data_IF_004885880170
#
_entry.id   IF_004885880170
#
_cell.length_a   1.000
_cell.length_b   1.000
_cell.length_c   1.000
_cell.angle_alpha   90.00
_cell.angle_beta   90.00
_cell.angle_gamma   90.00
#
_symmetry.space_group_name_H-M   'P 1'
#
loop_
_entity.id
_entity.type
_entity.pdbx_description
1 polymer ?
#
# COMPACT_ATOMS: atom_id res chain seq x y z
N UNK A 1 -21.26 46.40 -13.54
CA UNK A 1 -20.67 46.94 -14.32
C UNK A 1 -19.62 47.75 -13.62
N UNK A 2 -19.35 48.97 -13.16
CA UNK A 2 -18.00 49.42 -13.04
C UNK A 2 -17.30 48.84 -11.25
N UNK A 3 -17.90 48.47 -10.41
CA UNK A 3 -17.88 47.68 -9.42
C UNK A 3 -17.38 46.41 -9.74
N UNK A 4 -18.05 45.82 -10.33
CA UNK A 4 -18.33 44.20 -11.00
C UNK A 4 -16.38 44.39 -11.67
N UNK A 5 -16.30 44.97 -12.44
CA UNK A 5 -15.03 45.31 -13.30
C UNK A 5 -13.75 45.22 -12.57
N UNK A 6 -14.08 46.05 -11.76
CA UNK A 6 -12.91 46.74 -10.14
C UNK A 6 -12.76 45.41 -9.38
N UNK A 7 -13.70 44.74 -9.51
CA UNK A 7 -13.62 43.49 -8.74
C UNK A 7 -12.89 42.15 -9.17
N UNK A 8 -13.32 42.06 -10.62
CA UNK A 8 -12.33 41.16 -11.57
C UNK A 8 -10.68 41.59 -11.68
N UNK A 9 -10.81 43.07 -11.52
CA UNK A 9 -9.51 43.49 -11.85
C UNK A 9 -9.03 43.19 -10.67
N UNK A 10 -8.97 43.00 -9.72
CA UNK A 10 -8.79 42.80 -8.45
C UNK A 10 -8.29 41.64 -8.23
N UNK A 11 -8.98 40.70 -8.25
CA UNK A 11 -8.47 39.42 -8.24
C UNK A 11 -7.74 39.10 -9.83
N UNK A 12 -7.56 39.62 -10.81
CA UNK A 12 -6.55 39.33 -11.87
C UNK A 12 -5.23 39.58 -11.39
N UNK A 13 -4.72 40.61 -10.28
CA UNK A 13 -3.78 41.29 -10.19
C UNK A 13 -2.97 40.31 -8.71
N UNK A 14 -3.95 38.90 -7.99
CA UNK A 14 -3.24 38.31 -7.25
C UNK A 14 -2.21 37.31 -8.16
N UNK A 15 -1.85 36.38 -7.37
CA UNK A 15 -1.17 34.72 -7.87
C UNK A 15 -1.96 34.33 -8.41
N UNK A 16 -1.73 33.22 -9.40
CA UNK A 16 -2.05 32.50 -9.44
C UNK A 16 -2.74 31.45 -9.18
N UNK A 17 -2.28 30.86 -8.06
CA UNK A 17 -2.55 30.02 -7.30
C UNK A 17 -3.89 30.59 -6.44
N UNK A 18 -3.81 31.80 -5.87
CA UNK A 18 -4.89 32.99 -5.18
C UNK A 18 -5.85 32.78 -5.82
N UNK A 19 -5.90 33.24 -7.28
CA UNK A 19 -6.70 32.97 -7.78
C UNK A 19 -7.77 31.66 -8.63
N UNK A 20 -6.76 30.31 -8.39
CA UNK A 20 -7.78 29.15 -8.39
C UNK A 20 -8.12 28.91 -7.06
N UNK A 21 -7.56 29.49 -5.95
CA UNK A 21 -8.31 29.15 -4.68
C UNK A 21 -10.13 30.21 -4.86
N UNK A 22 -9.67 31.02 -5.51
CA UNK A 22 -11.04 31.99 -5.63
C UNK A 22 -11.70 31.64 -7.45
N UNK A 23 -11.86 30.64 -7.69
CA UNK A 23 -12.27 30.31 -8.87
C UNK A 23 -13.47 30.61 -8.74
N UNK A 24 -14.15 30.50 -7.72
CA UNK A 24 -16.07 30.57 -7.58
C UNK A 24 -16.70 31.89 -7.78
N UNK A 25 -15.55 32.29 -6.48
CA UNK A 25 -15.97 33.66 -6.75
C UNK A 25 -15.30 34.65 -7.95
N UNK A 26 -14.42 34.69 -8.60
CA UNK A 26 -14.23 34.65 -9.91
C UNK A 26 -15.07 34.76 -10.89
N UNK A 27 -15.66 33.48 -11.02
CA UNK A 27 -16.83 32.62 -12.13
C UNK A 27 -17.63 33.92 -11.84
N UNK A 28 -18.36 34.19 -10.85
CA UNK A 28 -19.58 34.70 -10.12
C UNK A 28 -19.62 36.32 -10.65
N UNK A 29 -18.34 36.12 -10.13
CA UNK A 29 -17.94 38.08 -10.97
C UNK A 29 -18.41 37.88 -12.44
N UNK A 30 -17.67 37.33 -13.39
CA UNK A 30 -17.68 37.25 -14.72
C UNK A 30 -19.20 37.24 -14.98
N UNK A 31 -20.09 35.89 -14.46
CA UNK A 31 -21.18 35.80 -14.93
C UNK A 31 -22.30 36.87 -14.64
N UNK A 32 -22.20 37.65 -13.22
CA UNK A 32 -22.58 39.30 -13.01
C UNK A 32 -22.42 40.33 -14.53
N UNK A 33 -21.06 40.23 -14.38
CA UNK A 33 -20.64 41.42 -15.35
C UNK A 33 -21.33 40.77 -17.22
N UNK A 34 -21.31 39.18 -17.29
CA UNK A 34 -21.77 38.76 -19.12
C UNK A 34 -23.43 39.11 -18.59
N UNK A 35 -24.22 39.21 -17.70
CA UNK A 35 -25.33 39.59 -17.68
C UNK A 35 -25.92 41.19 -17.68
N UNK A 36 -25.01 41.87 -17.71
CA UNK A 36 -24.43 43.14 -17.75
C UNK A 36 -24.21 43.99 -19.28
N UNK A 37 -24.03 42.38 -20.11
CA UNK A 37 -23.07 42.91 -21.28
C UNK A 37 -23.61 43.90 -22.46
N UNK A 38 -24.93 44.20 -22.29
CA UNK A 38 -26.00 45.32 -22.83
C UNK A 38 -25.45 46.73 -22.11
N UNK A 39 -24.81 46.91 -21.10
CA UNK A 39 -24.26 48.00 -21.00
C UNK A 39 -23.18 48.80 -20.85
N UNK A 40 -22.12 47.73 -21.72
CA UNK A 40 -20.37 47.65 -21.33
C UNK A 40 -20.33 48.31 -22.85
N UNK A 41 -19.43 49.44 -22.64
CA UNK A 41 -18.48 49.74 -23.62
C UNK A 41 -17.62 48.60 -24.72
N UNK A 42 -17.68 49.26 -25.99
CA UNK A 42 -16.62 48.21 -26.63
C UNK A 42 -15.38 47.51 -25.57
N UNK A 43 -14.52 48.63 -25.21
CA UNK A 43 -13.22 47.84 -24.38
C UNK A 43 -13.76 47.00 -23.23
N UNK A 44 -14.72 47.72 -22.81
CA UNK A 44 -15.47 46.56 -21.43
C UNK A 44 -16.26 45.52 -21.56
N UNK A 45 -16.62 45.00 -23.02
CA UNK A 45 -17.18 43.93 -24.10
C UNK A 45 -15.50 43.11 -24.31
N UNK A 46 -14.85 43.77 -24.38
CA UNK A 46 -13.14 42.72 -25.09
C UNK A 46 -12.66 42.38 -23.73
N UNK A 47 -12.78 43.37 -22.54
CA UNK A 47 -12.15 42.65 -21.14
C UNK A 47 -13.16 41.65 -20.70
N UNK A 48 -14.71 41.41 -21.05
CA UNK A 48 -15.84 40.37 -20.95
C UNK A 48 -14.73 39.30 -21.39
N UNK A 49 -14.71 39.10 -22.71
CA UNK A 49 -14.19 38.25 -23.76
C UNK A 49 -13.25 37.58 -23.02
N UNK A 50 -12.24 38.18 -22.61
CA UNK A 50 -10.85 37.72 -22.22
C UNK A 50 -10.97 36.68 -21.13
N UNK A 51 -12.16 37.33 -20.39
CA UNK A 51 -11.89 36.84 -18.85
C UNK A 51 -13.57 35.49 -18.69
N UNK A 52 -14.39 36.02 -19.54
CA UNK A 52 -14.77 34.98 -20.30
C UNK A 52 -14.26 33.49 -20.51
N UNK A 53 -12.88 33.65 -21.33
CA UNK A 53 -12.24 32.88 -22.25
C UNK A 53 -11.30 32.01 -20.63
N UNK A 54 -10.51 33.09 -20.08
CA UNK A 54 -10.17 32.64 -18.99
C UNK A 54 -10.76 31.87 -17.61
N UNK A 55 -12.20 32.11 -17.60
CA UNK A 55 -12.87 31.38 -16.65
C UNK A 55 -13.14 29.89 -16.87
N UNK A 56 -13.41 29.85 -18.80
CA UNK A 56 -13.32 28.49 -19.06
C UNK A 56 -12.27 27.24 -18.78
N UNK A 57 -11.15 28.58 -19.48
CA UNK A 57 -9.83 27.63 -19.18
C UNK A 57 -9.55 26.86 -17.61
N UNK A 58 -10.02 27.85 -16.56
CA UNK A 58 -9.51 27.68 -15.62
C UNK A 58 -10.72 26.70 -14.42
N UNK A 59 -12.09 26.41 -15.18
CA UNK A 59 -12.89 25.40 -15.05
C UNK A 59 -12.29 24.01 -15.71
N UNK A 60 -11.33 24.13 -16.72
CA UNK A 60 -10.80 23.19 -17.28
C UNK A 60 -9.94 22.35 -16.73
N UNK A 61 -9.00 23.52 -16.49
CA UNK A 61 -7.84 22.92 -15.37
C UNK A 61 -8.09 22.19 -14.04
N UNK A 62 -8.85 23.14 -13.17
CA UNK A 62 -9.29 22.55 -11.82
C UNK A 62 -9.42 20.84 -11.82
N UNK A 63 -10.52 21.34 -13.11
CA UNK A 63 -10.71 19.44 -12.90
C UNK A 63 -9.84 18.52 -13.41
N UNK A 64 -8.75 18.96 -14.24
CA UNK A 64 -7.59 18.32 -14.46
C UNK A 64 -6.94 18.05 -13.82
N UNK A 65 -6.24 19.37 -12.34
CA UNK A 65 -5.58 19.11 -11.44
C UNK A 65 -5.88 17.99 -10.47
N UNK A 66 -7.77 18.23 -9.93
CA UNK A 66 -8.26 17.01 -9.14
C UNK A 66 -8.19 16.12 -9.38
N UNK A 67 -8.25 15.48 -10.54
CA UNK A 67 -7.89 14.34 -11.18
C UNK A 67 -6.44 13.31 -11.18
N UNK A 68 -5.52 14.93 -11.88
CA UNK A 68 -3.98 14.07 -10.83
C UNK A 68 -4.02 13.99 -9.94
N UNK A 69 -4.63 15.15 -8.92
CA UNK A 69 -4.26 14.50 -7.75
C UNK A 69 -4.84 13.03 -6.54
N UNK A 70 -5.96 13.40 -7.56
CA UNK A 70 -6.94 11.77 -7.13
C UNK A 70 -5.87 10.72 -7.47
N UNK A 71 -5.58 10.67 -8.79
CA UNK A 71 -4.61 9.71 -9.27
C UNK A 71 -3.56 9.18 -8.26
N UNK A 72 -3.13 10.32 -7.90
CA UNK A 72 -1.56 10.38 -6.72
C UNK A 72 -2.09 9.95 -5.75
N UNK A 73 -3.32 10.35 -4.83
CA UNK A 73 -3.57 9.90 -3.79
C UNK A 73 -3.58 8.10 -3.92
N UNK A 74 -4.68 7.82 -5.04
CA UNK A 74 -4.59 6.49 -5.06
C UNK A 74 -3.65 5.62 -5.08
N UNK A 75 -2.66 5.64 -6.56
CA UNK A 75 -1.47 5.41 -6.23
C UNK A 75 -0.49 5.10 -5.06
N UNK A 76 -0.28 6.34 -4.42
CA UNK A 76 0.44 6.32 -2.62
C UNK A 76 -0.70 5.08 -1.84
N UNK A 77 -2.06 5.09 -1.75
CA UNK A 77 -2.64 4.55 -0.96
C UNK A 77 -2.65 3.09 -1.17
N UNK A 78 -2.12 2.43 -2.80
CA UNK A 78 -2.13 1.25 -3.49
C UNK A 78 -0.96 1.40 -3.10
N UNK A 79 0.10 1.81 -3.02
CA UNK A 79 1.70 1.26 -2.90
C UNK A 79 2.04 0.69 -1.29
N UNK A 80 1.29 1.70 -0.71
CA UNK A 80 1.49 1.31 1.11
C UNK A 80 1.16 0.61 0.99
N UNK A 81 -0.13 -0.02 0.95
CA UNK A 81 -0.89 -1.57 1.19
C UNK A 81 0.28 -2.38 0.08
N UNK A 82 0.93 -2.81 -0.93
CA UNK A 82 1.89 -3.52 -1.61
C UNK A 82 3.10 -3.59 -0.52
N UNK A 83 3.44 -2.38 -0.30
CA UNK A 83 4.28 -2.22 0.73
C UNK A 83 4.59 -3.15 1.96
N UNK A 84 3.59 -3.13 2.56
CA UNK A 84 3.19 -3.39 3.80
C UNK A 84 3.01 -5.25 3.50
N UNK A 85 1.83 -5.47 2.79
CA UNK A 85 2.06 -6.38 2.27
C UNK A 85 3.35 -7.46 1.80
N UNK A 86 4.19 -7.09 1.68
CA UNK A 86 5.69 -7.42 1.15
C UNK A 86 6.07 -7.22 1.85
N UNK A 87 6.40 -6.35 3.12
CA UNK A 87 7.30 -6.83 4.53
C UNK A 87 6.57 -8.14 5.62
N UNK A 88 5.35 -8.15 5.05
CA UNK A 88 4.49 -9.35 5.76
C UNK A 88 4.76 -10.73 5.50
N UNK A 89 4.92 -10.39 4.14
CA UNK A 89 5.56 -12.06 3.19
C UNK A 89 6.70 -12.38 3.28
N UNK A 90 7.62 -10.84 3.74
CA UNK A 90 8.69 -11.46 3.77
C UNK A 90 9.28 -11.98 5.60
N UNK A 91 8.49 -11.24 6.54
CA UNK A 91 9.03 -11.78 7.72
C UNK A 91 8.00 -13.06 7.71
N UNK A 92 7.01 -13.22 7.45
CA UNK A 92 6.54 -14.96 7.25
C UNK A 92 7.62 -16.14 6.94
N UNK A 93 8.49 -15.52 5.66
CA UNK A 93 9.32 -16.38 4.94
C UNK A 93 10.38 -16.43 5.74
N UNK A 94 10.56 -15.05 6.87
CA UNK A 94 12.05 -15.54 7.81
C UNK A 94 11.59 -16.35 9.26
N UNK A 95 10.43 -16.25 9.32
CA UNK A 95 9.92 -17.33 10.47
C UNK A 95 9.83 -18.77 10.14
N UNK A 96 9.43 -19.07 8.97
CA UNK A 96 9.08 -20.50 8.40
C UNK A 96 11.11 -20.86 7.70
N UNK A 97 11.55 -20.11 7.58
CA UNK A 97 12.75 -20.64 7.74
C UNK A 97 13.72 -20.90 9.03
N UNK A 98 13.17 -20.39 10.13
CA UNK A 98 13.39 -20.58 11.76
C UNK A 98 12.79 -21.76 12.03
N UNK A 99 11.66 -22.27 11.68
CA UNK A 99 10.59 -23.36 11.79
C UNK A 99 11.22 -24.47 11.22
N UNK A 100 11.69 -24.44 10.02
CA UNK A 100 11.94 -25.38 9.47
C UNK A 100 13.88 -25.99 9.78
N UNK A 101 14.39 -25.06 10.01
CA UNK A 101 15.73 -25.50 10.79
C UNK A 101 15.59 -25.93 12.10
N UNK A 102 14.78 -25.30 12.68
CA UNK A 102 14.25 -26.10 13.96
C UNK A 102 13.30 -27.95 13.81
N UNK A 103 12.67 -27.85 12.82
CA UNK A 103 12.56 -29.09 12.79
C UNK A 103 13.27 -30.18 12.54
N UNK A 104 14.55 -29.30 11.06
CA UNK A 104 15.95 -30.41 10.97
C UNK A 104 16.51 -31.15 12.21
N UNK A 105 16.65 -30.38 13.13
CA UNK A 105 17.57 -30.27 14.62
C UNK A 105 16.86 -31.50 14.90
N UNK A 106 15.48 -31.54 15.34
CA UNK A 106 14.47 -31.68 15.99
C UNK A 106 14.83 -33.69 15.53
N UNK A 107 14.63 -33.58 14.12
CA UNK A 107 14.57 -34.50 12.71
C UNK A 107 15.75 -35.62 13.65
N UNK A 108 17.04 -34.58 13.57
CA UNK A 108 18.64 -35.28 13.46
C UNK A 108 18.73 -36.29 15.08
N UNK A 109 17.83 -35.24 16.11
CA UNK A 109 17.84 -35.57 17.25
C UNK A 109 16.60 -36.94 17.26
N UNK A 110 15.87 -37.00 16.91
CA UNK A 110 14.63 -38.24 16.85
C UNK A 110 15.57 -39.34 16.60
N UNK A 111 16.29 -39.51 15.19
CA UNK A 111 16.95 -39.92 14.40
C UNK A 111 18.30 -40.76 15.13
N UNK A 112 18.76 -40.00 15.73
CA UNK A 112 19.99 -40.23 16.89
C UNK A 112 19.39 -40.93 17.77
N UNK A 113 18.39 -40.99 18.34
CA UNK A 113 17.24 -41.41 19.53
C UNK A 113 17.33 -42.73 19.05
N UNK A 114 16.65 -43.00 17.97
CA UNK A 114 16.18 -43.91 17.51
C UNK A 114 17.43 -45.04 17.58
N UNK A 115 18.18 -44.93 16.28
CA UNK A 115 19.26 -45.75 16.22
C UNK A 115 20.34 -46.06 17.85
N UNK A 116 20.26 -45.43 18.96
CA UNK A 116 20.50 -46.05 20.24
C UNK A 116 19.31 -46.76 20.35
N UNK A 117 18.19 -46.68 20.54
CA UNK A 117 17.38 -47.46 20.85
C UNK A 117 16.87 -49.28 19.95
N UNK A 118 17.26 -48.69 18.90
CA UNK A 118 17.46 -49.96 17.93
C UNK A 118 19.00 -51.13 18.51
N UNK A 119 20.17 -50.15 18.55
CA UNK A 119 21.20 -51.07 19.30
C UNK A 119 21.04 -51.34 20.31
N UNK A 120 20.12 -51.04 21.27
CA UNK A 120 19.63 -51.13 22.80
C UNK A 120 18.80 -52.22 22.55
N UNK A 121 17.66 -52.48 22.07
CA UNK A 121 17.18 -53.77 21.80
C UNK A 121 17.90 -55.00 21.01
N UNK A 122 18.87 -54.55 20.05
CA UNK A 122 19.59 -55.67 19.64
C UNK A 122 20.79 -56.46 20.78
N UNK A 123 21.13 -55.89 21.87
CA UNK A 123 21.82 -56.12 22.58
C UNK A 123 20.69 -57.33 23.87
N UNK A 124 19.32 -56.67 23.70
CA UNK A 124 18.77 -57.48 24.99
C UNK A 124 17.99 -58.68 24.45
N UNK A 125 18.18 -58.89 23.13
CA UNK A 125 17.81 -59.72 22.17
C UNK A 125 18.90 -60.90 22.16
N UNK A 126 20.14 -60.37 22.44
CA UNK A 126 21.06 -61.68 22.37
C UNK A 126 21.11 -61.84 23.64
N UNK A 127 21.13 -61.02 24.57
CA UNK A 127 21.32 -61.32 26.09
C UNK A 127 20.14 -62.43 26.23
N UNK A 128 18.82 -62.01 25.92
CA UNK A 128 17.95 -63.28 26.02
C UNK A 128 18.05 -64.24 25.34
N UNK A 129 18.95 -64.33 23.75
CA UNK A 129 19.29 -65.75 23.26
C UNK A 129 20.11 -66.77 24.60
N UNK A 130 20.85 -65.74 25.21
CA UNK A 130 22.51 -66.15 26.06
C UNK A 130 21.35 -66.99 26.87
N UNK A 131 21.24 -66.23 28.10
CA UNK A 131 20.07 -66.91 29.19
C UNK A 131 19.49 -68.18 28.47
N UNK A 132 18.47 -68.12 27.46
CA UNK A 132 17.84 -69.11 27.00
C UNK A 132 18.56 -70.47 26.61
N UNK A 133 19.96 -70.17 25.92
CA UNK A 133 20.67 -71.34 25.99
C UNK A 133 21.13 -71.88 27.28
N UNK A 134 21.99 -71.43 28.22
CA UNK A 134 22.26 -71.11 29.45
C UNK A 134 21.24 -72.38 30.05
N UNK A 135 19.86 -71.61 30.36
CA UNK A 135 18.82 -72.29 30.80
C UNK A 135 18.82 -74.24 30.44
N UNK A 136 18.99 -74.04 28.93
CA UNK A 136 18.58 -75.59 28.27
C UNK A 136 20.04 -76.53 28.55
N UNK A 137 21.48 -75.94 28.84
CA UNK A 137 22.50 -76.28 29.47
C UNK A 137 22.12 -77.19 30.86
N UNK A 138 21.78 -76.18 31.56
CA UNK A 138 22.11 -76.24 32.77
C UNK A 138 21.01 -77.54 32.88
N UNK A 139 19.42 -77.84 32.60
CA UNK A 139 18.84 -78.29 32.63
C UNK A 139 19.28 -79.74 32.30
N UNK A 140 19.60 -80.20 31.02
CA UNK A 140 20.51 -81.15 30.19
C UNK A 140 21.21 -81.95 30.94
N UNK A 141 21.71 -81.05 32.51
CA UNK A 141 23.08 -81.65 33.06
C UNK A 141 22.72 -82.52 34.36
N UNK A 142 21.54 -82.19 34.57
CA UNK A 142 20.46 -82.56 35.99
C UNK A 142 20.01 -83.69 35.33
#
# INVERSE_FOLDING_TARGET
VVKTIKALKRLLRTDVDDLIDQVEKFSDLAEDLRQASWRLTNEELSFLERVMRLKSELSSEAVYIQSVEDIHQLQHEMLSTVLEQTWNLKESMRIHEELLNLAFAEEETVTNRMKVLEEELKTLAEKKEAFRVSNKDEISIM
#
